data_IF_466681046177
#
_entry.id   IF_466681046177
#
_cell.length_a   1.000
_cell.length_b   1.000
_cell.length_c   1.000
_cell.angle_alpha   90.00
_cell.angle_beta   90.00
_cell.angle_gamma   90.00
#
_symmetry.space_group_name_H-M   'P 1'
#
loop_
_entity.id
_entity.type
_entity.pdbx_description
1 polymer ?
#
# COMPACT_ATOMS: atom_id res chain seq x y z
N UNK A 1 -48.02 8.47 -31.25
CA UNK A 1 -47.82 8.83 -29.88
C UNK A 1 -46.83 9.89 -29.92
N UNK A 2 -46.80 10.50 -28.41
CA UNK A 2 -46.31 11.57 -28.20
C UNK A 2 -44.93 12.11 -27.97
N UNK A 3 -43.76 12.21 -28.59
CA UNK A 3 -42.62 12.51 -28.77
C UNK A 3 -41.91 12.03 -27.11
N UNK A 4 -42.87 12.56 -25.76
CA UNK A 4 -42.81 12.47 -24.56
C UNK A 4 -42.48 10.82 -24.25
N UNK A 5 -43.54 10.20 -24.60
CA UNK A 5 -43.66 8.60 -24.52
C UNK A 5 -42.31 8.00 -24.70
N UNK A 6 -41.90 8.59 -26.25
CA UNK A 6 -40.43 7.83 -26.91
C UNK A 6 -39.39 8.26 -26.32
N UNK A 7 -39.26 9.50 -25.60
CA UNK A 7 -38.28 9.87 -24.78
C UNK A 7 -38.35 9.10 -23.23
N UNK A 8 -39.43 8.73 -22.58
CA UNK A 8 -39.66 8.18 -21.51
C UNK A 8 -39.59 6.64 -21.67
N UNK A 9 -40.07 5.71 -22.78
CA UNK A 9 -39.63 4.44 -22.79
C UNK A 9 -38.14 4.32 -23.26
N UNK A 10 -37.53 4.92 -24.05
CA UNK A 10 -35.76 5.32 -24.47
C UNK A 10 -35.11 5.22 -22.80
N UNK A 11 -35.15 6.30 -22.33
CA UNK A 11 -35.06 6.82 -20.90
C UNK A 11 -34.78 5.08 -20.07
N UNK A 12 -35.80 4.44 -20.01
CA UNK A 12 -36.31 3.49 -18.77
C UNK A 12 -35.84 2.24 -19.87
N UNK A 13 -35.25 2.33 -21.03
CA UNK A 13 -35.06 0.61 -21.97
C UNK A 13 -33.69 1.04 -21.96
N UNK A 14 -33.07 2.25 -21.66
CA UNK A 14 -31.34 2.72 -21.56
C UNK A 14 -30.79 2.35 -20.33
N UNK A 15 -31.39 2.92 -19.23
CA UNK A 15 -31.53 2.59 -17.51
C UNK A 15 -31.34 1.21 -17.19
N UNK A 16 -32.59 0.72 -17.88
CA UNK A 16 -32.66 -0.63 -17.50
C UNK A 16 -31.67 -2.07 -17.98
N UNK A 17 -30.60 -1.18 -19.32
CA UNK A 17 -30.07 -1.78 -19.84
C UNK A 17 -28.21 -2.14 -18.87
N UNK A 18 -28.59 -0.44 -18.92
CA UNK A 18 -26.80 -0.44 -17.97
C UNK A 18 -27.43 -1.00 -16.60
N UNK A 19 -28.42 -0.64 -15.94
CA UNK A 19 -28.73 -1.56 -14.58
C UNK A 19 -28.36 -2.87 -14.33
N UNK A 20 -28.94 -3.80 -16.07
CA UNK A 20 -28.73 -4.94 -15.88
C UNK A 20 -27.10 -5.52 -16.32
N UNK A 21 -26.45 -4.57 -17.08
CA UNK A 21 -25.02 -4.90 -17.04
C UNK A 21 -24.59 -4.70 -15.72
N UNK A 22 -24.86 -4.05 -14.92
CA UNK A 22 -24.29 -3.95 -13.36
C UNK A 22 -24.24 -4.82 -12.52
N UNK A 23 -25.53 -5.62 -12.67
CA UNK A 23 -26.18 -6.16 -11.67
C UNK A 23 -25.06 -7.57 -12.00
N UNK A 24 -24.91 -7.68 -13.76
CA UNK A 24 -24.25 -9.26 -14.04
C UNK A 24 -23.07 -9.46 -13.64
N UNK A 25 -22.17 -8.02 -13.92
CA UNK A 25 -21.48 -7.84 -13.71
C UNK A 25 -20.69 -7.98 -12.07
N UNK A 26 -21.83 -7.85 -10.84
CA UNK A 26 -21.62 -7.74 -9.40
C UNK A 26 -21.83 -9.37 -9.51
N UNK A 27 -22.83 -9.97 -9.94
CA UNK A 27 -23.33 -11.14 -9.43
C UNK A 27 -22.05 -12.24 -10.32
N UNK A 28 -21.25 -12.11 -11.20
CA UNK A 28 -20.39 -12.75 -11.74
C UNK A 28 -18.93 -12.50 -10.99
N UNK A 29 -19.16 -11.65 -10.44
CA UNK A 29 -17.87 -10.84 -9.64
C UNK A 29 -17.73 -11.57 -8.47
N UNK A 30 -19.15 -11.71 -7.71
CA UNK A 30 -19.59 -11.82 -6.36
C UNK A 30 -19.52 -13.92 -6.26
N UNK A 31 -19.84 -14.30 -7.58
CA UNK A 31 -19.58 -16.06 -8.22
C UNK A 31 -18.23 -16.54 -8.04
N UNK A 32 -17.22 -15.89 -8.68
CA UNK A 32 -15.79 -15.58 -8.28
C UNK A 32 -14.74 -15.39 -6.90
N UNK A 33 -15.59 -14.74 -6.47
CA UNK A 33 -15.05 -13.65 -5.02
C UNK A 33 -16.13 -14.18 -3.79
N UNK A 34 -16.32 -15.51 -3.86
CA UNK A 34 -17.56 -16.45 -2.69
C UNK A 34 -16.03 -17.17 -1.75
N UNK A 35 -14.88 -16.50 -1.15
CA UNK A 35 -14.06 -16.54 -0.45
C UNK A 35 -13.88 -16.11 0.51
N UNK A 36 -14.97 -16.82 1.73
CA UNK A 36 -14.60 -16.19 3.06
C UNK A 36 -12.76 -16.41 4.04
N UNK A 37 -12.51 -14.57 4.20
CA UNK A 37 -11.13 -14.62 4.80
C UNK A 37 -11.50 -14.45 5.95
N UNK A 38 -10.66 -14.88 7.07
CA UNK A 38 -10.55 -14.17 8.43
C UNK A 38 -8.99 -13.46 8.53
N UNK A 39 -9.29 -12.43 7.83
CA UNK A 39 -8.02 -11.77 8.32
C UNK A 39 -7.78 -10.93 9.31
N UNK A 40 -6.44 -10.50 9.68
CA UNK A 40 -5.96 -10.07 10.81
C UNK A 40 -5.21 -9.80 10.68
N UNK A 41 -5.08 -7.96 11.27
CA UNK A 41 -4.41 -6.80 11.13
C UNK A 41 -2.89 -7.37 11.38
N UNK A 42 -2.01 -6.78 10.47
CA UNK A 42 -0.71 -6.77 11.02
C UNK A 42 -0.05 -6.26 11.72
N UNK A 43 -0.71 -5.14 12.00
CA UNK A 43 -0.25 -3.54 13.28
C UNK A 43 -0.62 -4.51 14.95
N UNK A 44 -1.69 -5.18 14.64
CA UNK A 44 -2.51 -5.45 16.11
C UNK A 44 -1.63 -7.12 16.05
N UNK A 45 -1.61 -8.00 15.08
CA UNK A 45 -0.64 -9.23 15.51
C UNK A 45 0.49 -8.75 16.09
N UNK A 46 1.31 -7.75 15.49
CA UNK A 46 2.83 -7.61 15.66
C UNK A 46 2.65 -7.23 16.95
N UNK A 47 2.27 -6.02 17.19
CA UNK A 47 1.94 -5.51 18.93
C UNK A 47 1.34 -6.76 19.58
N UNK A 48 0.36 -7.91 19.41
CA UNK A 48 0.14 -8.86 20.43
C UNK A 48 1.74 -9.76 20.25
N UNK A 49 2.16 -9.65 19.16
CA UNK A 49 3.52 -10.77 19.58
C UNK A 49 4.14 -10.45 20.36
N UNK A 50 4.65 -9.12 20.28
CA UNK A 50 5.64 -8.02 21.10
C UNK A 50 4.97 -8.26 22.64
N UNK A 51 3.75 -8.11 22.82
CA UNK A 51 3.18 -8.11 24.01
C UNK A 51 3.37 -9.11 24.63
N UNK A 52 3.17 -10.77 23.37
CA UNK A 52 3.14 -12.18 24.12
C UNK A 52 4.73 -12.33 24.29
N UNK A 53 5.72 -12.29 24.14
CA UNK A 53 7.37 -11.67 23.74
C UNK A 53 7.32 -12.94 22.98
N UNK A 54 6.65 -13.66 21.85
CA UNK A 54 7.07 -14.02 20.59
C UNK A 54 7.38 -13.35 19.68
N UNK A 55 7.99 -14.20 18.57
CA UNK A 55 8.76 -14.30 17.59
C UNK A 55 7.68 -14.19 16.63
N UNK A 56 7.35 -12.89 15.47
CA UNK A 56 6.60 -12.40 15.01
C UNK A 56 5.95 -14.21 14.25
N UNK A 57 7.32 -14.34 13.36
CA UNK A 57 6.79 -16.57 12.95
C UNK A 57 6.07 -16.92 13.17
N UNK A 58 6.17 -16.99 14.56
CA UNK A 58 5.57 -18.15 15.86
C UNK A 58 4.01 -17.76 15.93
N UNK A 59 3.94 -16.38 15.89
CA UNK A 59 2.30 -15.75 15.67
C UNK A 59 1.90 -16.05 15.07
N UNK A 60 2.04 -15.70 13.82
CA UNK A 60 1.30 -16.55 12.48
C UNK A 60 0.97 -17.70 12.20
N UNK A 61 2.58 -18.38 12.42
CA UNK A 61 2.08 -20.11 12.81
C UNK A 61 0.35 -20.57 13.82
N UNK A 62 0.58 -19.88 15.13
CA UNK A 62 -0.87 -19.63 15.92
C UNK A 62 -1.56 -19.39 15.22
N UNK A 63 -1.87 -18.15 14.78
CA UNK A 63 -2.86 -17.37 13.81
C UNK A 63 -3.65 -18.37 13.24
N UNK A 64 -2.52 -19.32 11.95
CA UNK A 64 -3.30 -19.85 11.55
C UNK A 64 -3.57 -21.63 11.51
N UNK A 65 -2.61 -21.33 13.10
CA UNK A 65 -3.73 -22.63 13.64
C UNK A 65 -5.00 -22.98 14.31
N UNK A 66 -5.12 -21.13 14.45
CA UNK A 66 -6.73 -21.35 15.18
C UNK A 66 -7.29 -20.12 14.17
N UNK A 67 -7.24 -20.57 12.83
CA UNK A 67 -8.34 -20.25 11.84
C UNK A 67 -8.33 -18.96 11.14
N UNK A 68 -7.23 -18.27 11.47
CA UNK A 68 -7.12 -17.02 10.73
C UNK A 68 -6.48 -17.80 9.01
N UNK A 69 -6.54 -17.16 8.02
CA UNK A 69 -6.36 -17.55 6.77
C UNK A 69 -5.59 -16.30 5.87
N UNK A 70 -5.51 -15.19 6.36
CA UNK A 70 -5.22 -13.68 5.94
C UNK A 70 -4.24 -13.25 6.64
N UNK A 71 -3.91 -11.98 5.92
CA UNK A 71 -3.31 -11.07 7.02
C UNK A 71 -3.29 -9.75 5.92
N UNK A 72 -3.80 -9.19 6.86
CA UNK A 72 -3.94 -7.27 6.29
C UNK A 72 -2.60 -6.65 6.50
N UNK A 73 -1.93 -6.79 4.97
CA UNK A 73 -0.49 -6.25 5.37
C UNK A 73 -0.76 -4.65 4.75
N UNK A 74 -0.40 -3.60 5.81
CA UNK A 74 -0.40 -2.32 5.20
C UNK A 74 0.57 -2.26 4.00
N UNK A 75 0.75 -0.93 3.22
CA UNK A 75 0.93 -0.41 2.43
C UNK A 75 2.16 0.27 3.28
N UNK A 76 4.01 0.40 2.60
CA UNK A 76 4.62 1.46 2.92
C UNK A 76 4.06 2.49 3.14
N UNK A 77 4.48 3.63 3.98
CA UNK A 77 4.16 5.18 3.59
C UNK A 77 5.52 5.99 4.18
N UNK A 78 6.24 7.16 3.46
CA UNK A 78 6.95 7.78 4.01
C UNK A 78 6.89 7.67 5.58
N UNK A 79 5.96 8.34 6.31
CA UNK A 79 5.54 9.03 7.59
C UNK A 79 5.50 7.01 8.51
N UNK A 80 4.65 6.45 7.60
CA UNK A 80 5.19 5.16 8.67
C UNK A 80 6.06 4.35 9.17
N UNK A 81 7.18 4.29 8.20
CA UNK A 81 8.63 4.10 7.86
C UNK A 81 9.62 4.79 8.58
N UNK A 82 9.08 6.40 9.01
CA UNK A 82 9.65 7.37 9.73
C UNK A 82 9.47 7.33 11.29
N UNK A 83 7.89 6.47 11.49
CA UNK A 83 7.88 6.54 12.86
C UNK A 83 8.12 5.24 13.45
N UNK A 84 8.21 4.48 12.45
CA UNK A 84 8.97 2.87 12.60
C UNK A 84 10.69 2.84 12.83
N UNK A 85 10.97 3.96 12.39
CA UNK A 85 12.78 4.17 12.81
C UNK A 85 13.28 3.55 11.31
N UNK A 86 12.69 2.74 10.88
CA UNK A 86 13.31 1.82 9.31
C UNK A 86 13.51 3.05 8.23
N UNK A 87 13.20 4.54 7.89
CA UNK A 87 13.76 5.93 7.78
C UNK A 87 14.20 6.44 8.91
N UNK A 88 15.10 7.87 8.90
CA UNK A 88 15.72 8.44 9.40
C UNK A 88 16.15 9.66 8.71
N UNK A 89 15.97 11.15 9.45
CA UNK A 89 15.98 12.33 8.57
C UNK A 89 17.68 12.43 8.63
N UNK A 90 18.69 12.44 7.96
CA UNK A 90 20.08 12.96 7.91
C UNK A 90 20.43 13.36 6.30
N UNK A 91 20.58 14.83 7.05
CA UNK A 91 21.28 15.65 6.01
C UNK A 91 22.66 14.79 5.36
N UNK A 92 23.07 14.93 4.20
CA UNK A 92 24.23 14.43 4.02
C UNK A 92 25.48 15.39 3.65
N UNK A 93 26.83 14.56 4.07
CA UNK A 93 27.82 15.69 4.01
C UNK A 93 27.96 16.50 2.74
N UNK A 94 27.50 16.53 1.77
CA UNK A 94 27.44 17.06 0.24
C UNK A 94 25.59 17.63 -0.08
N UNK A 95 24.91 17.55 0.77
CA UNK A 95 23.28 18.14 0.10
C UNK A 95 23.38 19.01 -1.79
N UNK A 96 23.06 18.45 -2.02
CA UNK A 96 22.19 19.11 -3.00
C UNK A 96 21.94 20.69 -2.82
N UNK A 97 22.77 21.67 -3.95
CA UNK A 97 22.55 23.01 -3.58
C UNK A 97 21.62 23.70 -4.76
N UNK A 98 21.53 23.04 -5.82
CA UNK A 98 20.39 23.59 -6.46
C UNK A 98 18.81 23.63 -5.85
N UNK A 99 18.29 24.88 -6.63
CA UNK A 99 16.72 24.55 -5.86
C UNK A 99 16.04 23.41 -6.12
N UNK A 100 15.77 22.94 -5.26
CA UNK A 100 14.29 22.22 -5.37
C UNK A 100 13.07 22.27 -6.44
N UNK A 101 12.81 21.20 -7.09
CA UNK A 101 11.60 21.64 -8.23
C UNK A 101 10.58 21.77 -7.23
N UNK A 102 10.39 21.23 -6.42
CA UNK A 102 8.49 21.22 -6.13
C UNK A 102 9.48 21.36 -3.99
N UNK A 103 8.70 21.97 -3.02
CA UNK A 103 9.08 22.27 -1.88
C UNK A 103 10.62 22.74 -1.41
N UNK A 104 11.49 21.43 -0.81
CA UNK A 104 12.36 21.18 -0.46
C UNK A 104 13.24 20.05 -0.76
N UNK A 105 14.68 19.99 -0.55
CA UNK A 105 14.93 18.97 -0.67
C UNK A 105 14.73 18.09 0.68
N UNK A 106 14.28 16.94 0.50
CA UNK A 106 14.23 16.28 1.62
C UNK A 106 15.45 14.81 1.31
N UNK A 107 15.71 14.13 2.95
CA UNK A 107 17.03 13.51 2.52
C UNK A 107 16.74 12.24 3.91
N UNK A 108 16.07 10.86 3.56
CA UNK A 108 16.26 10.07 3.95
C UNK A 108 16.88 8.77 3.96
N UNK A 109 17.56 8.50 5.18
CA UNK A 109 18.40 7.35 5.26
C UNK A 109 18.15 5.98 6.31
N UNK A 110 18.33 5.21 5.26
CA UNK A 110 17.78 3.68 5.91
C UNK A 110 18.51 2.79 5.32
N UNK A 111 18.11 1.46 5.24
CA UNK A 111 18.73 -0.20 4.83
C UNK A 111 18.43 0.28 3.39
N UNK A 112 19.46 -0.23 2.64
CA UNK A 112 20.06 -0.40 1.03
C UNK A 112 18.73 -0.75 -0.06
N UNK A 113 18.37 -1.73 0.34
CA UNK A 113 17.19 -2.43 -0.15
C UNK A 113 15.69 -1.86 -0.44
N UNK A 114 15.41 -1.32 1.17
CA UNK A 114 14.30 -0.50 1.36
C UNK A 114 14.58 0.58 0.45
N UNK A 115 15.55 1.70 0.27
CA UNK A 115 15.68 2.84 0.17
C UNK A 115 15.97 2.53 -1.91
N UNK A 116 16.53 1.23 -2.08
CA UNK A 116 16.31 1.23 -2.95
C UNK A 116 14.61 0.81 -4.01
N UNK A 117 14.42 0.43 -3.27
CA UNK A 117 12.67 0.12 -3.94
C UNK A 117 11.69 1.28 -3.67
N UNK A 118 11.79 1.93 -2.35
CA UNK A 118 11.28 3.01 -2.63
C UNK A 118 11.94 4.57 -3.75
N UNK A 119 13.12 4.50 -4.41
CA UNK A 119 13.39 5.03 -5.45
C UNK A 119 12.86 4.72 -6.24
N UNK A 120 12.63 3.56 -6.58
CA UNK A 120 12.31 2.75 -7.60
C UNK A 120 10.25 3.73 -7.96
N UNK A 121 9.38 3.18 -6.95
CA UNK A 121 8.45 3.11 -6.29
C UNK A 121 8.11 4.77 -6.69
N UNK A 122 9.04 5.93 -5.98
CA UNK A 122 8.74 7.03 -5.89
C UNK A 122 8.90 8.13 -7.38
N UNK A 123 10.05 7.10 -8.31
CA UNK A 123 10.06 7.51 -9.80
C UNK A 123 8.88 7.19 -10.32
N UNK A 124 8.40 5.68 -10.18
CA UNK A 124 7.61 5.61 -11.44
C UNK A 124 6.17 6.37 -10.66
N UNK A 125 5.35 7.03 -9.16
CA UNK A 125 4.78 7.22 -8.99
C UNK A 125 4.55 8.88 -8.74
N UNK A 126 5.83 9.51 -8.77
CA UNK A 126 5.90 10.83 -8.14
C UNK A 126 7.36 11.41 -8.91
N UNK A 127 7.00 11.58 -10.70
CA UNK A 127 8.29 11.88 -11.21
C UNK A 127 9.17 12.92 -11.43
N UNK A 128 8.15 13.80 -10.96
CA UNK A 128 8.43 15.49 -10.43
C UNK A 128 9.46 15.77 -9.70
N UNK A 129 9.22 14.90 -8.18
CA UNK A 129 10.54 14.82 -6.93
C UNK A 129 11.90 14.35 -7.77
N UNK A 130 12.04 14.61 -8.68
CA UNK A 130 13.37 13.87 -8.91
C UNK A 130 14.05 13.23 -7.59
N UNK A 131 13.17 12.14 -7.25
CA UNK A 131 13.59 10.94 -6.26
C UNK A 131 15.09 9.90 -6.94
N UNK A 132 15.75 10.08 -5.75
CA UNK A 132 17.11 9.40 -6.60
C UNK A 132 17.92 8.78 -4.82
N UNK A 133 19.00 7.76 -5.22
CA UNK A 133 19.42 7.41 -4.35
C UNK A 133 21.14 8.11 -4.14
N UNK A 134 21.70 8.46 -3.13
CA UNK A 134 23.14 8.85 -2.80
C UNK A 134 23.89 8.56 -2.84
N UNK A 135 23.90 7.51 -1.92
CA UNK A 135 24.78 6.65 -1.54
C UNK A 135 24.60 5.57 -1.07
N UNK A 136 23.76 4.47 -1.48
CA UNK A 136 23.05 3.40 -1.69
C UNK A 136 21.75 3.56 -0.20
N UNK A 137 22.09 4.00 0.69
CA UNK A 137 21.13 3.85 2.14
C UNK A 137 20.24 5.29 2.37
N UNK A 138 20.87 6.47 1.10
CA UNK A 138 19.79 7.29 1.65
C UNK A 138 19.56 8.14 0.19
N UNK A 139 17.94 8.13 0.58
CA UNK A 139 17.23 8.08 -0.32
C UNK A 139 16.92 9.67 -0.41
N UNK A 140 16.78 10.88 -2.13
CA UNK A 140 16.79 12.33 -2.08
C UNK A 140 15.65 12.23 -2.71
N UNK A 141 14.85 13.26 -2.38
CA UNK A 141 13.78 13.80 -3.53
C UNK A 141 13.34 15.64 -2.96
N UNK A 142 12.99 15.72 -4.02
CA UNK A 142 11.84 16.65 -3.62
C UNK A 142 10.41 17.08 -3.49
N UNK A 143 10.45 17.85 -2.51
CA UNK A 143 8.63 18.11 -1.72
C UNK A 143 8.90 18.53 -0.65
N UNK A 144 7.56 18.08 0.05
CA UNK A 144 6.99 18.55 1.14
C UNK A 144 6.59 16.95 1.81
N UNK A 145 7.31 16.35 2.92
CA UNK A 145 6.60 15.21 3.53
C UNK A 145 5.40 15.19 4.01
N UNK A 146 4.36 15.68 4.37
CA UNK A 146 3.09 16.25 5.12
C UNK A 146 1.88 16.21 3.76
N UNK A 147 2.67 16.24 2.37
CA UNK A 147 1.84 15.61 1.14
C UNK A 147 1.89 14.58 0.74
N UNK A 148 3.51 13.83 0.76
CA UNK A 148 3.88 12.50 -0.13
C UNK A 148 3.83 11.77 0.84
N UNK A 149 3.69 12.02 2.43
CA UNK A 149 4.53 11.20 3.40
C UNK A 149 3.41 9.81 3.49
N UNK A 150 2.14 10.31 3.06
CA UNK A 150 0.93 9.40 3.47
C UNK A 150 0.52 8.13 2.12
N UNK A 151 1.36 8.93 0.80
CA UNK A 151 1.46 8.27 -0.29
C UNK A 151 1.80 6.61 0.00
N UNK A 152 1.24 5.46 -0.24
CA UNK A 152 1.31 4.41 -0.60
C UNK A 152 2.81 4.23 -1.49
N UNK A 153 3.69 3.49 -1.22
CA UNK A 153 5.09 3.10 -1.69
C UNK A 153 5.21 1.34 -2.03
N UNK A 154 4.26 0.60 -1.90
CA UNK A 154 4.52 -0.93 -1.91
C UNK A 154 4.51 -1.39 -1.04
N UNK A 155 4.20 -2.66 -0.69
CA UNK A 155 4.30 -3.48 0.46
C UNK A 155 5.28 -4.53 0.63
N UNK A 156 6.12 -4.53 2.30
CA UNK A 156 6.70 -5.32 2.33
C UNK A 156 6.78 -6.42 1.72
N UNK A 157 7.68 -7.14 1.07
CA UNK A 157 7.84 -8.11 0.43
C UNK A 157 8.31 -9.49 1.23
N UNK A 158 9.26 -9.10 2.02
CA UNK A 158 9.58 -9.98 3.26
C UNK A 158 8.64 -10.35 4.34
N UNK A 159 8.33 -9.33 4.74
CA UNK A 159 7.12 -9.87 5.88
C UNK A 159 6.22 -10.72 5.00
N UNK A 160 5.65 -9.98 3.40
CA UNK A 160 4.39 -10.70 3.22
C UNK A 160 4.80 -12.48 3.11
N UNK A 161 5.77 -12.65 2.73
CA UNK A 161 6.74 -14.06 1.88
C UNK A 161 6.56 -14.67 3.38
N UNK A 162 6.94 -14.08 4.49
CA UNK A 162 7.19 -14.59 5.82
C UNK A 162 5.83 -15.38 6.25
N UNK A 163 4.96 -14.56 5.93
CA UNK A 163 3.33 -14.68 6.31
C UNK A 163 2.87 -15.88 5.52
N UNK A 164 3.02 -16.02 3.99
CA UNK A 164 2.94 -17.24 3.13
C UNK A 164 4.00 -18.60 3.90
N UNK A 165 5.13 -18.20 4.12
CA UNK A 165 5.97 -19.48 4.71
C UNK A 165 5.16 -19.62 6.23
N UNK A 166 4.78 -19.09 6.40
CA UNK A 166 3.96 -19.91 7.94
C UNK A 166 2.33 -19.96 7.70
N UNK A 167 1.98 -20.11 6.33
CA UNK A 167 0.49 -20.72 6.30
C UNK A 167 -0.57 -19.68 5.95
N UNK A 168 -0.51 -18.77 6.23
CA UNK A 168 -1.55 -17.47 5.56
C UNK A 168 -0.93 -16.88 4.40
N UNK A 169 -1.98 -16.30 3.74
CA UNK A 169 -2.10 -15.56 2.70
C UNK A 169 -2.55 -13.74 3.12
N UNK A 170 -1.71 -13.05 2.05
CA UNK A 170 -1.77 -11.01 2.33
C UNK A 170 -2.99 -11.22 1.28
N UNK A 171 -3.80 -10.45 2.29
CA UNK A 171 -5.06 -9.46 1.63
C UNK A 171 -3.82 -7.81 1.72
N UNK A 172 -4.27 -7.16 0.59
CA UNK A 172 -3.76 -5.84 0.25
C UNK A 172 -4.45 -4.85 0.71
#
# INVERSE_FOLDING_TARGET
MRLSQLLTLTTAAAGGAAALRVLTRRREWEAENNRVAICVDFDDAQAAAMRAGLPFAEMVTRLAQNGATHFSLPEWTLNRLLANGQLTPLVPQTPYTDPAPVGHWNYLHGDADLVAQLAAEMRARLPFTQTAVLDETTLVFAGDIPTIGELGMGFDRQTADLIRQNGLDVAP
#
